data_IF_700367669456
#
_entry.id   IF_700367669456
#
_cell.length_a   1.000
_cell.length_b   1.000
_cell.length_c   1.000
_cell.angle_alpha   90.00
_cell.angle_beta   90.00
_cell.angle_gamma   90.00
#
_symmetry.space_group_name_H-M   'P 1'
#
loop_
_entity.id
_entity.type
_entity.pdbx_description
1 polymer ?
#
# COMPACT_ATOMS: atom_id res chain seq x y z
N UNK A 1 12.30 -21.20 14.65
CA UNK A 1 11.25 -21.07 13.65
C UNK A 1 10.19 -21.19 14.88
N UNK A 2 10.08 -19.86 15.15
CA UNK A 2 8.50 -19.83 15.93
C UNK A 2 7.33 -19.43 15.68
N UNK A 3 6.09 -20.14 15.57
CA UNK A 3 4.95 -19.66 15.84
C UNK A 3 4.48 -18.51 16.33
N UNK A 4 3.83 -17.60 16.02
CA UNK A 4 3.78 -16.02 17.16
C UNK A 4 2.25 -15.97 17.23
N UNK A 5 1.96 -15.72 18.78
CA UNK A 5 0.52 -14.80 18.41
C UNK A 5 0.70 -13.54 19.29
N UNK A 6 0.53 -12.48 18.38
CA UNK A 6 0.73 -11.00 19.19
C UNK A 6 -1.00 -10.67 19.80
N UNK A 7 -0.90 -10.35 21.14
CA UNK A 7 -2.04 -9.97 21.16
C UNK A 7 -2.27 -8.41 21.44
N UNK A 8 -3.31 -8.35 20.90
CA UNK A 8 -3.45 -6.48 21.47
C UNK A 8 -3.67 -5.78 23.03
N UNK A 9 -3.56 -5.10 23.22
CA UNK A 9 -3.82 -4.69 24.99
C UNK A 9 -4.47 -2.93 24.94
N UNK A 10 -5.65 -2.79 25.58
CA UNK A 10 -5.86 -1.39 25.62
C UNK A 10 -5.31 -0.95 26.69
N UNK A 11 -3.91 -0.67 27.28
CA UNK A 11 -3.38 -0.11 28.53
C UNK A 11 -3.09 -1.51 29.05
N UNK A 12 -2.44 -0.95 30.38
CA UNK A 12 -2.42 -1.76 31.46
C UNK A 12 -3.18 -2.67 31.81
N UNK A 13 -4.44 -2.59 32.40
CA UNK A 13 -5.53 -3.08 32.63
C UNK A 13 -6.08 -3.44 31.83
N UNK A 14 -5.84 -4.40 31.02
CA UNK A 14 -6.86 -4.92 29.95
C UNK A 14 -5.74 -6.02 30.02
N UNK A 15 -6.13 -6.83 31.22
CA UNK A 15 -5.34 -8.23 31.61
C UNK A 15 -6.03 -9.75 31.08
N UNK A 16 -6.66 -9.86 30.15
CA UNK A 16 -8.19 -11.05 29.51
C UNK A 16 -6.86 -12.20 29.03
N UNK A 17 -7.28 -13.07 29.63
CA UNK A 17 -6.33 -14.16 29.60
C UNK A 17 -6.53 -14.85 28.03
N UNK A 18 -5.43 -14.89 27.26
CA UNK A 18 -5.55 -15.34 25.69
C UNK A 18 -4.86 -16.79 25.67
N UNK A 19 -5.43 -17.69 25.47
CA UNK A 19 -5.20 -19.16 25.52
C UNK A 19 -3.87 -18.90 24.38
N UNK A 20 -2.72 -19.73 25.06
CA UNK A 20 -1.79 -19.92 23.86
C UNK A 20 -1.27 -21.50 23.23
N UNK A 21 -0.45 -21.84 22.18
CA UNK A 21 -0.28 -23.19 22.28
C UNK A 21 1.20 -23.22 22.98
N UNK A 22 1.37 -24.47 22.60
CA UNK A 22 3.04 -24.98 23.54
C UNK A 22 3.71 -24.28 22.30
N UNK A 23 3.19 -24.48 21.23
CA UNK A 23 4.79 -23.91 19.70
C UNK A 23 4.64 -22.01 19.64
N UNK A 24 3.84 -21.48 20.15
CA UNK A 24 3.41 -20.05 20.24
C UNK A 24 4.20 -19.39 21.31
N UNK A 25 4.91 -18.61 20.73
CA UNK A 25 5.43 -17.11 21.13
C UNK A 25 4.54 -16.11 21.43
N UNK A 26 4.11 -15.71 22.82
CA UNK A 26 3.58 -14.66 22.65
C UNK A 26 4.08 -13.11 22.99
N UNK A 27 3.75 -12.66 22.08
CA UNK A 27 4.30 -11.15 22.29
C UNK A 27 2.91 -10.06 22.21
N UNK A 28 3.46 -8.65 22.98
CA UNK A 28 2.07 -7.97 23.31
C UNK A 28 2.08 -6.66 22.51
N UNK A 29 1.16 -6.41 22.10
CA UNK A 29 0.91 -4.75 21.05
C UNK A 29 -0.22 -3.82 22.06
N UNK A 30 0.92 -2.94 22.91
CA UNK A 30 0.13 -1.91 23.77
C UNK A 30 -0.48 -0.80 22.97
N UNK A 31 -1.85 -0.59 22.51
CA UNK A 31 -2.54 0.21 21.78
C UNK A 31 -2.63 1.83 22.50
N UNK A 32 -2.36 1.47 23.75
CA UNK A 32 -2.68 2.93 24.44
C UNK A 32 -1.41 3.26 25.32
N UNK A 33 -1.23 4.26 25.09
CA UNK A 33 -0.04 5.01 26.45
C UNK A 33 -0.59 6.12 26.92
N UNK A 34 -0.71 5.87 28.24
CA UNK A 34 -1.37 6.48 29.30
C UNK A 34 -3.09 6.46 29.66
N UNK A 35 -3.74 7.45 28.34
CA UNK A 35 -5.03 8.03 27.93
C UNK A 35 -5.24 7.87 26.72
N UNK A 36 -4.23 8.04 25.96
CA UNK A 36 -4.50 8.14 24.34
C UNK A 36 -3.90 6.73 23.37
N UNK A 37 -5.06 6.68 22.42
CA UNK A 37 -4.29 5.47 21.64
C UNK A 37 -2.87 6.40 20.59
N UNK A 38 -2.38 5.29 21.16
CA UNK A 38 -0.71 5.33 20.53
C UNK A 38 -0.96 4.74 19.56
N UNK A 39 0.68 4.57 18.68
CA UNK A 39 0.97 4.18 17.28
C UNK A 39 0.39 4.97 15.76
N UNK A 40 0.07 6.24 16.32
CA UNK A 40 -0.93 6.86 15.51
C UNK A 40 -1.89 6.72 15.17
N UNK A 41 -2.91 5.85 15.82
CA UNK A 41 -4.56 5.97 15.74
C UNK A 41 -5.15 7.10 16.82
N UNK A 42 -4.19 7.45 17.91
CA UNK A 42 -5.21 8.36 18.22
C UNK A 42 -5.00 9.91 17.54
N UNK A 43 -3.83 10.08 17.16
CA UNK A 43 -3.78 11.21 16.32
C UNK A 43 -4.63 11.52 14.57
N UNK A 44 -4.74 10.04 14.11
CA UNK A 44 -5.26 10.00 12.75
C UNK A 44 -7.36 10.43 13.24
N UNK A 45 -7.57 9.52 15.03
CA UNK A 45 -9.18 10.15 15.14
C UNK A 45 -8.87 11.08 15.37
N UNK A 46 -8.09 12.39 16.03
CA UNK A 46 -8.23 13.67 16.69
C UNK A 46 -8.24 14.44 15.15
N UNK A 47 -7.49 14.49 13.85
CA UNK A 47 -7.35 14.82 12.73
C UNK A 47 -8.82 14.77 11.92
N UNK A 48 -9.21 13.76 11.59
CA UNK A 48 -10.56 12.92 11.10
C UNK A 48 -11.57 14.25 12.08
N UNK A 49 -11.57 14.00 13.63
CA UNK A 49 -13.04 15.36 14.17
C UNK A 49 -11.85 16.55 14.02
N UNK A 50 -10.89 16.79 13.86
CA UNK A 50 -10.35 18.69 13.37
C UNK A 50 -10.86 18.63 11.89
N UNK A 51 -11.60 17.81 11.18
CA UNK A 51 -11.94 17.82 9.73
C UNK A 51 -13.32 17.75 10.04
N UNK A 52 -13.92 17.64 11.03
CA UNK A 52 -14.97 17.36 11.67
C UNK A 52 -15.89 16.28 11.02
N UNK A 53 -14.93 15.43 10.53
CA UNK A 53 -15.30 14.13 10.56
C UNK A 53 -15.67 12.98 11.93
N UNK A 54 -15.93 12.19 11.71
CA UNK A 54 -16.72 11.10 12.80
C UNK A 54 -16.77 9.91 11.89
N UNK A 55 -15.73 8.79 11.94
CA UNK A 55 -15.35 7.28 11.17
C UNK A 55 -16.36 6.58 12.38
N UNK A 56 -16.86 5.42 11.77
CA UNK A 56 -17.65 4.19 12.27
C UNK A 56 -16.36 3.63 13.09
N UNK A 57 -17.35 3.30 14.23
CA UNK A 57 -16.28 2.29 15.38
C UNK A 57 -16.05 1.26 15.04
N UNK A 58 -16.82 0.51 13.42
CA UNK A 58 -15.89 -0.52 12.65
C UNK A 58 -14.45 -0.09 11.65
N UNK A 59 -14.96 1.43 11.42
CA UNK A 59 -13.49 2.45 10.94
C UNK A 59 -12.46 2.09 11.95
N UNK A 60 -12.91 2.29 12.93
CA UNK A 60 -11.56 2.63 14.57
C UNK A 60 -11.19 1.32 14.39
N UNK A 61 -11.94 0.29 14.40
CA UNK A 61 -11.38 -1.23 14.65
C UNK A 61 -10.43 -1.22 13.25
N UNK A 62 -10.57 -1.05 12.41
CA UNK A 62 -9.69 -1.57 10.77
C UNK A 62 -8.80 -0.77 11.09
N UNK A 63 -8.36 0.85 12.25
CA UNK A 63 -7.16 1.12 12.54
C UNK A 63 -6.52 0.47 13.71
N UNK A 64 -7.15 -0.21 14.35
CA UNK A 64 -6.70 -1.41 15.51
C UNK A 64 -5.79 -2.70 14.73
N UNK A 65 -7.00 -3.07 13.81
CA UNK A 65 -6.27 -4.16 13.56
C UNK A 65 -5.06 -4.30 12.36
N UNK A 66 -5.08 -2.67 11.33
CA UNK A 66 -3.71 -2.49 10.77
C UNK A 66 -2.64 -2.07 11.51
N UNK A 67 -2.75 -1.54 12.82
CA UNK A 67 -1.55 -1.00 13.55
C UNK A 67 -0.91 -3.08 13.97
N UNK A 68 -2.19 -3.95 14.33
CA UNK A 68 -1.74 -5.49 14.24
C UNK A 68 -0.85 -6.00 13.44
N UNK A 69 -1.50 -5.93 12.00
CA UNK A 69 -0.85 -6.09 10.80
C UNK A 69 0.08 -5.70 10.63
N UNK A 70 0.16 -4.19 10.86
CA UNK A 70 1.58 -3.55 10.36
C UNK A 70 2.62 -4.13 11.49
N UNK A 71 2.43 -3.91 12.61
CA UNK A 71 3.65 -4.85 13.59
C UNK A 71 3.96 -5.90 13.36
N UNK A 72 2.95 -7.05 13.13
CA UNK A 72 3.95 -8.24 13.08
C UNK A 72 4.71 -8.31 11.36
N UNK A 73 4.07 -7.37 10.91
CA UNK A 73 4.49 -7.49 9.52
C UNK A 73 6.21 -7.14 9.36
N UNK A 74 6.19 -5.99 10.13
CA UNK A 74 7.55 -5.42 10.38
C UNK A 74 8.65 -5.53 11.64
N UNK A 75 7.69 -6.01 12.49
CA UNK A 75 8.46 -6.88 13.46
C UNK A 75 8.84 -8.02 13.98
N UNK A 76 8.13 -9.27 13.10
CA UNK A 76 8.51 -10.32 13.14
C UNK A 76 9.26 -10.95 11.40
N UNK A 77 11.05 -10.93 11.78
CA UNK A 77 12.20 -11.22 10.88
C UNK A 77 11.55 -12.79 9.82
N UNK A 78 11.02 -12.42 8.65
CA UNK A 78 11.49 -13.88 8.06
C UNK A 78 12.04 -14.57 8.43
N UNK A 79 13.58 -14.37 8.44
CA UNK A 79 14.44 -14.64 8.32
C UNK A 79 15.07 -16.15 9.80
N UNK A 80 14.52 -15.27 10.78
CA UNK A 80 15.06 -15.92 11.94
C UNK A 80 13.46 -16.48 12.67
N UNK A 81 12.35 -16.18 12.14
CA UNK A 81 10.93 -16.45 12.62
C UNK A 81 10.43 -17.82 11.38
N UNK A 82 10.67 -17.83 10.43
CA UNK A 82 10.33 -19.03 9.64
C UNK A 82 11.08 -19.95 9.54
N UNK A 83 11.03 -21.15 9.10
CA UNK A 83 11.14 -22.14 8.45
C UNK A 83 11.88 -21.79 7.38
N UNK A 84 12.12 -21.65 6.44
CA UNK A 84 12.39 -21.42 4.87
C UNK A 84 12.44 -20.05 4.68
N UNK A 85 13.41 -19.46 5.61
CA UNK A 85 13.49 -17.64 5.52
C UNK A 85 12.32 -17.00 4.98
N UNK A 86 10.90 -17.62 5.03
CA UNK A 86 10.23 -16.73 3.57
C UNK A 86 8.58 -16.55 4.96
N UNK A 87 8.37 -17.93 5.20
CA UNK A 87 6.90 -18.25 5.44
C UNK A 87 6.54 -17.60 7.30
N UNK A 88 6.06 -17.08 7.41
CA UNK A 88 5.86 -16.93 8.78
C UNK A 88 4.35 -17.49 9.25
N UNK A 89 4.51 -18.08 10.66
CA UNK A 89 2.93 -18.22 11.24
C UNK A 89 2.50 -17.40 12.20
N UNK A 90 1.51 -16.49 12.13
CA UNK A 90 1.45 -15.52 12.55
C UNK A 90 -0.70 -15.62 13.10
N UNK A 91 -0.60 -15.83 14.33
CA UNK A 91 -1.76 -15.29 15.11
C UNK A 91 -2.01 -13.80 15.83
N UNK A 92 -2.98 -13.20 15.15
CA UNK A 92 -3.58 -12.15 15.75
C UNK A 92 -4.55 -12.49 17.48
N UNK A 93 -4.53 -11.93 18.02
CA UNK A 93 -6.01 -11.71 19.17
C UNK A 93 -6.39 -10.14 19.39
N UNK A 94 -7.19 -9.47 18.84
CA UNK A 94 -7.32 -8.01 18.88
C UNK A 94 -8.92 -7.67 19.73
N UNK A 95 -8.69 -6.72 20.44
CA UNK A 95 -10.29 -6.26 20.89
C UNK A 95 -10.98 -5.45 19.71
N UNK A 96 -12.17 -5.91 19.77
CA UNK A 96 -12.73 -4.75 18.54
C UNK A 96 -14.08 -4.19 18.78
N UNK A 97 -14.98 -3.54 18.71
CA UNK A 97 -16.46 -2.98 18.94
C UNK A 97 -17.44 -4.63 18.95
N UNK A 98 -17.16 -5.08 17.68
CA UNK A 98 -18.56 -6.26 17.51
C UNK A 98 -17.31 -7.59 17.47
N UNK A 99 -17.07 -8.13 18.24
CA UNK A 99 -16.56 -9.75 17.96
C UNK A 99 -16.87 -10.49 17.16
N UNK A 100 -18.37 -10.80 17.11
CA UNK A 100 -18.87 -11.40 16.11
C UNK A 100 -19.25 -11.41 14.75
N UNK A 101 -19.05 -9.50 14.17
CA UNK A 101 -19.09 -9.36 13.52
C UNK A 101 -17.60 -9.50 12.39
N UNK A 102 -16.32 -9.24 13.48
CA UNK A 102 -15.22 -9.50 13.02
C UNK A 102 -14.74 -10.70 12.76
N UNK A 103 -15.68 -11.96 13.55
CA UNK A 103 -15.32 -12.96 13.28
C UNK A 103 -16.10 -13.77 12.50
N UNK A 104 -16.94 -13.65 11.65
CA UNK A 104 -17.73 -13.65 10.68
C UNK A 104 -16.77 -13.65 9.28
N UNK A 105 -16.08 -12.14 9.22
CA UNK A 105 -15.58 -11.50 8.33
C UNK A 105 -13.89 -12.02 8.33
N UNK A 106 -13.13 -12.74 9.57
CA UNK A 106 -12.08 -13.38 9.81
C UNK A 106 -11.66 -14.34 8.59
N UNK A 107 -11.61 -15.14 7.86
CA UNK A 107 -12.17 -16.02 6.80
C UNK A 107 -11.45 -15.17 5.54
N UNK A 108 -12.28 -14.39 5.18
CA UNK A 108 -12.10 -13.35 4.03
C UNK A 108 -10.80 -12.62 4.16
N UNK A 109 -10.48 -11.74 5.24
CA UNK A 109 -9.21 -11.14 6.15
C UNK A 109 -8.06 -12.32 6.23
N UNK A 110 -8.22 -13.03 6.65
CA UNK A 110 -7.15 -14.65 6.50
C UNK A 110 -6.58 -14.65 4.91
N UNK A 111 -6.95 -14.87 4.22
CA UNK A 111 -7.29 -14.81 2.63
C UNK A 111 -6.66 -13.35 2.10
N UNK A 112 -7.35 -12.90 2.32
CA UNK A 112 -6.63 -11.27 1.91
C UNK A 112 -4.98 -11.25 2.11
N UNK A 113 -5.21 -11.20 3.84
CA UNK A 113 -3.25 -11.55 4.00
C UNK A 113 -2.29 -11.94 3.62
N UNK A 114 -2.90 -13.39 3.67
CA UNK A 114 -1.84 -14.91 3.27
C UNK A 114 -1.64 -14.08 1.83
N UNK A 115 -2.32 -13.73 0.85
CA UNK A 115 -2.18 -13.60 -0.53
C UNK A 115 -0.92 -12.47 -0.21
N UNK A 116 -1.50 -11.24 0.30
CA UNK A 116 -0.78 -10.11 0.50
C UNK A 116 0.75 -10.50 0.92
N UNK A 117 0.78 -11.24 1.83
CA UNK A 117 1.91 -11.17 2.36
C UNK A 117 2.79 -12.70 2.42
N UNK A 118 2.16 -13.36 1.68
CA UNK A 118 2.62 -14.84 1.46
C UNK A 118 2.99 -15.45 2.94
N UNK A 119 2.31 -14.87 3.92
CA UNK A 119 2.18 -15.60 5.43
C UNK A 119 0.97 -16.89 5.86
N UNK A 120 1.24 -17.69 6.68
CA UNK A 120 -0.27 -18.22 7.07
C UNK A 120 -0.21 -16.90 8.82
N UNK A 121 -1.79 -16.31 8.53
CA UNK A 121 -2.74 -15.39 9.25
C UNK A 121 -3.49 -16.59 9.86
N UNK A 122 -3.69 -16.25 11.52
CA UNK A 122 -4.69 -16.65 11.98
C UNK A 122 -5.61 -15.64 12.61
N UNK A 123 -6.54 -15.38 13.02
CA UNK A 123 -7.22 -13.80 12.87
C UNK A 123 -8.51 -14.21 14.17
N UNK A 124 -8.09 -13.93 15.32
CA UNK A 124 -9.50 -13.68 16.55
C UNK A 124 -9.38 -12.49 17.20
N UNK A 125 -10.90 -11.75 17.35
CA UNK A 125 -11.30 -11.54 17.77
C UNK A 125 -11.92 -11.31 19.27
N UNK A 126 -11.59 -10.21 20.41
CA UNK A 126 -12.41 -10.27 21.30
C UNK A 126 -12.75 -8.53 21.48
N UNK A 127 -14.03 -8.65 22.63
CA UNK A 127 -14.61 -7.52 23.17
C UNK A 127 -13.51 -6.28 23.29
N UNK A 128 -13.50 -5.33 23.19
CA UNK A 128 -12.55 -3.66 24.01
C UNK A 128 -13.02 -3.76 25.40
N UNK A 129 -11.70 -3.88 26.45
CA UNK A 129 -12.42 -3.36 27.42
C UNK A 129 -13.68 -2.13 27.76
N UNK A 130 -14.24 -2.33 29.03
CA UNK A 130 -15.18 -1.57 29.04
C UNK A 130 -15.24 -0.06 29.09
N UNK A 131 -13.75 0.78 29.28
CA UNK A 131 -13.79 1.63 29.27
C UNK A 131 -13.22 1.86 27.85
N UNK A 132 -12.93 1.18 26.99
CA UNK A 132 -12.76 1.49 25.87
C UNK A 132 -13.93 0.88 24.87
N UNK A 133 -15.09 0.95 25.13
CA UNK A 133 -16.38 0.57 24.56
C UNK A 133 -16.74 1.19 23.22
N UNK A 134 -16.66 2.13 23.61
CA UNK A 134 -16.20 3.61 21.93
C UNK A 134 -15.44 3.71 22.45
N UNK A 135 -14.63 4.65 20.96
CA UNK A 135 -13.71 5.10 21.18
C UNK A 135 -13.46 5.98 19.95
N UNK A 136 -14.13 6.16 19.29
CA UNK A 136 -14.35 7.44 18.14
C UNK A 136 -15.15 8.43 19.32
N UNK A 137 -14.50 9.75 18.85
CA UNK A 137 -15.02 10.59 19.80
C UNK A 137 -16.83 10.87 19.24
N UNK A 138 -17.83 11.05 20.39
CA UNK A 138 -18.98 11.33 19.89
C UNK A 138 -19.33 13.07 19.23
N UNK A 139 -19.40 12.91 18.50
CA UNK A 139 -19.36 13.92 17.43
C UNK A 139 -21.12 14.50 17.26
N UNK A 140 -21.11 15.74 17.60
CA UNK A 140 -22.40 16.44 17.55
C UNK A 140 -23.28 16.35 16.06
N UNK A 141 -24.47 15.97 15.82
CA UNK A 141 -25.14 15.71 14.83
C UNK A 141 -24.93 17.11 13.87
N UNK A 142 -23.95 17.17 12.61
CA UNK A 142 -23.91 18.23 11.68
C UNK A 142 -24.99 18.25 11.05
N UNK A 143 -26.18 19.04 10.48
CA UNK A 143 -26.91 18.98 9.71
C UNK A 143 -26.27 19.63 8.09
N UNK A 144 -24.70 20.07 8.41
CA UNK A 144 -24.27 20.20 7.14
C UNK A 144 -23.27 18.67 6.26
N UNK A 145 -24.11 18.04 4.99
CA UNK A 145 -22.88 17.26 4.66
C UNK A 145 -21.52 17.16 4.90
N UNK A 146 -20.46 16.32 4.89
CA UNK A 146 -19.47 15.69 5.23
C UNK A 146 -18.63 17.17 3.78
N UNK A 147 -17.82 17.35 4.13
CA UNK A 147 -17.40 18.53 3.37
C UNK A 147 -16.53 17.85 1.89
N UNK A 148 -16.20 16.38 1.97
CA UNK A 148 -15.77 15.37 1.20
C UNK A 148 -16.90 14.96 0.55
N UNK A 149 -16.80 14.58 -0.72
CA UNK A 149 -17.69 13.36 -1.54
C UNK A 149 -16.92 12.47 -2.03
N UNK A 150 -15.61 12.30 -1.83
CA UNK A 150 -14.72 10.74 -1.48
C UNK A 150 -14.18 10.88 -1.23
N UNK A 151 -12.78 8.98 -0.92
CA UNK A 151 -11.39 9.44 -0.33
C UNK A 151 -10.83 9.06 -1.34
N UNK A 152 -9.57 9.52 -1.52
CA UNK A 152 -8.48 8.81 -2.47
C UNK A 152 -6.87 8.34 -1.78
N UNK A 153 -6.64 7.24 -1.78
CA UNK A 153 -5.12 6.64 -1.25
C UNK A 153 -4.28 8.01 -2.07
N UNK A 154 -2.87 8.84 -1.46
CA UNK A 154 -2.28 9.58 -1.56
C UNK A 154 -0.77 9.33 -1.13
N UNK A 155 -0.18 8.44 -1.75
CA UNK A 155 1.10 8.38 -1.61
C UNK A 155 2.18 9.10 -1.76
N UNK A 156 2.25 10.18 -2.26
CA UNK A 156 3.24 11.11 -2.90
C UNK A 156 3.94 10.55 -4.00
N UNK A 157 3.55 9.13 -4.81
CA UNK A 157 3.88 8.83 -6.01
C UNK A 157 3.30 9.57 -7.36
N UNK A 158 3.72 9.59 -8.49
CA UNK A 158 2.91 9.80 -9.61
C UNK A 158 1.51 9.29 -10.21
N UNK A 159 1.36 8.19 -9.75
CA UNK A 159 0.25 7.76 -10.12
C UNK A 159 -1.05 8.23 -8.98
N UNK A 160 -0.74 8.24 -7.61
CA UNK A 160 -1.58 8.60 -6.60
C UNK A 160 -1.87 10.73 -7.15
N UNK A 161 -0.47 10.93 -7.51
CA UNK A 161 -0.59 12.51 -8.03
C UNK A 161 -1.57 12.65 -9.12
N UNK A 162 -0.95 12.07 -9.69
CA UNK A 162 -2.26 11.80 -11.33
C UNK A 162 -4.04 11.78 -10.88
N UNK A 163 -3.89 10.74 -10.08
CA UNK A 163 -5.56 10.56 -9.31
C UNK A 163 -5.87 11.59 -8.87
N UNK A 164 -5.30 12.17 -7.88
CA UNK A 164 -5.87 13.71 -7.10
C UNK A 164 -5.64 14.81 -8.70
N UNK A 165 -5.06 14.72 -9.53
CA UNK A 165 -5.15 15.64 -10.45
C UNK A 165 -6.45 15.59 -11.09
N UNK A 166 -7.09 14.08 -11.80
CA UNK A 166 -8.04 13.81 -12.65
C UNK A 166 -9.24 14.25 -11.98
N UNK A 167 -9.04 14.20 -10.38
CA UNK A 167 -10.08 14.03 -9.16
C UNK A 167 -10.59 15.69 -9.16
N UNK A 168 -9.64 16.49 -9.20
CA UNK A 168 -9.97 17.70 -8.74
C UNK A 168 -10.12 18.33 -10.28
N UNK A 169 -9.75 18.01 -11.36
CA UNK A 169 -10.18 18.68 -12.71
C UNK A 169 -11.83 18.28 -13.11
N UNK A 170 -11.94 17.17 -12.30
CA UNK A 170 -13.68 16.71 -12.38
C UNK A 170 -14.67 17.41 -11.60
N UNK A 171 -13.30 18.71 -10.45
CA UNK A 171 -14.64 19.23 -10.00
C UNK A 171 -15.12 18.84 -8.61
N UNK A 172 -14.47 17.62 -8.23
CA UNK A 172 -14.73 16.56 -7.23
C UNK A 172 -13.91 17.26 -5.72
N UNK A 173 -14.40 16.86 -4.72
CA UNK A 173 -13.70 17.49 -3.19
C UNK A 173 -13.16 15.95 -2.59
N UNK A 174 -12.23 15.57 -2.85
CA UNK A 174 -11.90 14.62 -2.27
C UNK A 174 -10.95 14.42 -0.43
N UNK A 175 -11.33 13.73 0.05
CA UNK A 175 -9.91 13.49 1.16
C UNK A 175 -9.25 12.40 0.90
N UNK A 176 -8.06 13.05 0.59
CA UNK A 176 -6.56 12.72 0.45
C UNK A 176 -6.41 12.08 1.94
N UNK A 177 -5.46 10.61 1.73
CA UNK A 177 -5.03 9.81 2.75
C UNK A 177 -3.73 9.49 2.32
N UNK A 178 -2.40 9.83 3.66
CA UNK A 178 -1.44 9.49 3.67
C UNK A 178 -0.83 8.76 4.02
N UNK A 179 0.16 7.69 4.23
CA UNK A 179 0.32 7.64 5.16
C UNK A 179 2.00 7.54 5.28
N UNK A 180 2.81 8.25 6.08
CA UNK A 180 4.21 8.52 6.73
C UNK A 180 4.55 7.35 7.28
N UNK A 181 5.39 6.12 6.51
CA UNK A 181 6.48 5.61 7.24
C UNK A 181 8.13 6.15 7.96
N UNK A 182 8.24 6.98 6.75
CA UNK A 182 10.09 7.46 6.42
C UNK A 182 9.89 9.03 6.40
N UNK A 183 10.49 10.05 6.35
CA UNK A 183 10.86 11.74 6.54
C UNK A 183 10.88 12.02 5.28
N UNK A 184 11.21 11.30 4.24
CA UNK A 184 11.90 11.43 2.89
C UNK A 184 10.26 11.27 1.82
N UNK A 185 9.58 10.15 2.23
CA UNK A 185 8.32 10.03 1.72
C UNK A 185 7.52 11.05 2.00
N UNK A 186 7.16 11.19 3.53
CA UNK A 186 6.58 12.92 3.77
C UNK A 186 6.62 14.05 3.37
N UNK A 187 8.26 14.06 3.48
CA UNK A 187 8.43 15.45 2.54
C UNK A 187 7.58 15.51 1.19
N UNK A 188 8.14 14.51 0.27
CA UNK A 188 7.55 14.37 -1.25
C UNK A 188 5.83 14.68 -1.11
N UNK A 189 5.14 13.68 -0.48
CA UNK A 189 3.83 14.07 0.13
C UNK A 189 3.72 14.91 0.46
N UNK A 190 4.07 15.84 1.38
CA UNK A 190 4.04 17.62 1.50
C UNK A 190 4.25 18.16 0.41
N UNK A 191 4.95 18.56 -0.57
CA UNK A 191 5.45 19.03 -1.62
C UNK A 191 4.18 18.89 -2.61
N UNK A 192 4.08 18.02 -3.07
CA UNK A 192 2.79 17.24 -4.15
C UNK A 192 1.28 17.42 -3.00
N UNK A 193 1.45 17.62 -2.49
CA UNK A 193 -0.22 18.35 -1.49
C UNK A 193 -0.02 19.78 -1.24
N UNK A 194 0.93 20.74 -1.27
CA UNK A 194 1.09 21.99 -1.35
C UNK A 194 1.06 22.56 -2.49
N UNK A 195 2.01 21.99 -3.83
CA UNK A 195 1.59 21.70 -5.29
C UNK A 195 -0.01 21.95 -5.45
N UNK A 196 -0.71 20.41 -5.11
CA UNK A 196 -1.98 21.05 -5.61
C UNK A 196 -3.01 21.63 -4.93
N UNK A 197 -2.69 22.20 -3.79
CA UNK A 197 -3.24 23.43 -2.59
C UNK A 197 -3.20 24.73 -3.95
N UNK A 198 -2.15 24.83 -4.24
CA UNK A 198 -1.51 25.90 -4.98
C UNK A 198 -1.69 26.30 -6.49
N UNK A 199 -2.51 25.01 -7.14
CA UNK A 199 -2.79 24.43 -8.22
C UNK A 199 -4.65 24.71 -8.27
N UNK A 200 -5.28 24.33 -7.22
CA UNK A 200 -6.79 24.41 -6.98
C UNK A 200 -7.20 25.09 -5.90
N UNK A 201 -6.47 26.58 -5.43
CA UNK A 201 -6.91 27.29 -4.54
C UNK A 201 -8.33 27.57 -4.06
N UNK A 202 -9.36 27.34 -5.30
CA UNK A 202 -11.13 27.28 -4.81
C UNK A 202 -11.53 25.82 -4.54
N UNK A 203 -10.69 24.91 -4.43
CA UNK A 203 -11.26 23.38 -4.34
C UNK A 203 -10.95 23.16 -2.33
N UNK A 204 -11.59 23.09 -1.64
CA UNK A 204 -11.85 22.43 -0.14
C UNK A 204 -11.39 20.97 0.20
N UNK A 205 -10.63 20.24 -1.29
CA UNK A 205 -10.41 19.12 -0.69
C UNK A 205 -8.93 18.88 0.14
N UNK A 206 -9.16 18.12 0.92
CA UNK A 206 -7.92 17.83 2.30
C UNK A 206 -7.04 17.18 2.55
N UNK A 207 -6.32 16.89 3.25
CA UNK A 207 -5.22 14.90 3.33
C UNK A 207 -5.61 14.87 5.05
N UNK A 208 -5.62 13.53 4.93
CA UNK A 208 -5.61 12.95 6.73
C UNK A 208 -3.95 12.31 6.41
N UNK A 209 -3.21 12.58 7.14
CA UNK A 209 -1.90 12.02 7.11
C UNK A 209 -1.51 11.70 8.26
N UNK A 210 -1.19 10.29 8.34
CA UNK A 210 -0.95 9.30 9.63
C UNK A 210 0.65 9.03 9.89
N UNK A 211 0.76 9.07 10.76
CA UNK A 211 2.46 8.30 11.36
C UNK A 211 1.92 7.08 11.89
N UNK A 212 2.28 5.73 11.37
CA UNK A 212 2.03 4.74 12.11
C UNK A 212 3.16 4.03 12.09
N UNK A 213 4.21 3.52 12.64
CA UNK A 213 5.62 3.00 12.42
C UNK A 213 5.83 2.03 13.79
N UNK A 214 6.45 1.40 14.06
CA UNK A 214 6.69 0.51 14.81
C UNK A 214 8.32 0.30 15.36
N UNK A 215 9.18 0.55 16.12
CA UNK A 215 10.52 0.65 16.19
C UNK A 215 11.12 -0.46 16.50
N UNK A 216 12.48 -1.01 15.98
CA UNK A 216 13.05 -2.16 16.05
C UNK A 216 12.87 -2.60 17.44
N UNK A 217 12.77 -3.92 17.91
CA UNK A 217 12.62 -4.33 19.35
C UNK A 217 11.51 -4.25 19.75
N UNK A 218 10.47 -4.05 19.06
CA UNK A 218 9.31 -3.68 19.94
C UNK A 218 8.81 -5.06 20.39
N UNK A 219 9.19 -6.36 20.06
CA UNK A 219 8.51 -8.10 20.58
C UNK A 219 10.35 -8.41 21.35
N UNK A 220 10.26 -8.70 22.19
CA UNK A 220 11.51 -9.24 23.05
C UNK A 220 12.22 -10.29 21.91
N UNK A 221 13.27 -10.93 21.59
CA UNK A 221 14.00 -11.59 20.87
C UNK A 221 13.77 -12.27 19.83
N UNK A 222 12.89 -10.88 19.19
CA UNK A 222 12.38 -11.08 17.75
C UNK A 222 13.17 -10.27 16.85
N UNK A 223 13.96 -10.58 15.71
CA UNK A 223 14.63 -9.48 15.19
C UNK A 223 13.61 -8.89 13.91
N UNK A 224 13.91 -7.97 13.79
CA UNK A 224 13.01 -6.92 13.14
C UNK A 224 12.81 -7.29 11.23
N UNK A 225 11.68 -6.77 10.94
CA UNK A 225 12.04 -7.44 9.50
C UNK A 225 11.38 -6.21 8.41
N UNK A 226 12.42 -6.11 7.43
CA UNK A 226 11.95 -4.50 6.22
C UNK A 226 11.67 -4.77 5.31
N UNK A 227 11.23 -5.80 4.58
CA UNK A 227 10.04 -6.12 3.55
C UNK A 227 8.69 -5.48 3.75
N UNK A 228 7.88 -5.00 4.68
CA UNK A 228 6.83 -4.35 4.70
C UNK A 228 5.76 -4.23 3.66
N UNK A 229 5.73 -5.87 3.74
CA UNK A 229 4.58 -6.59 2.60
C UNK A 229 3.03 -6.41 3.02
N UNK A 230 2.55 -6.11 4.28
CA UNK A 230 1.56 -6.10 4.82
C UNK A 230 1.07 -4.22 4.33
N UNK A 231 2.17 -3.32 4.29
CA UNK A 231 1.81 -1.95 4.18
C UNK A 231 0.33 -1.36 3.35
N UNK A 232 0.13 -2.13 2.76
CA UNK A 232 -1.41 -1.77 1.61
C UNK A 232 -2.11 -2.30 2.65
N UNK A 233 -2.30 -3.09 3.55
CA UNK A 233 -3.52 -3.16 4.26
C UNK A 233 -3.68 -2.21 4.62
N UNK A 234 -2.68 -1.79 6.12
CA UNK A 234 -2.74 -0.14 6.53
C UNK A 234 -3.26 1.15 5.60
N UNK A 235 -2.60 1.17 4.61
CA UNK A 235 -2.85 2.41 3.67
C UNK A 235 -5.14 2.16 3.57
N UNK A 236 -5.17 1.14 3.37
CA UNK A 236 -6.61 0.26 2.74
C UNK A 236 -7.41 0.75 4.45
N UNK A 237 -7.10 -0.02 5.52
CA UNK A 237 -7.55 0.54 6.74
C UNK A 237 -7.81 1.96 6.86
N UNK A 238 -6.92 3.08 6.51
CA UNK A 238 -6.77 4.28 6.71
C UNK A 238 -7.91 4.66 5.76
N UNK A 239 -7.75 4.46 4.63
CA UNK A 239 -9.02 4.84 3.44
C UNK A 239 -10.45 4.63 3.86
N UNK A 240 -10.71 3.11 4.17
CA UNK A 240 -11.81 3.18 4.72
C UNK A 240 -11.92 3.70 5.78
N UNK A 241 -11.12 3.88 6.71
CA UNK A 241 -11.59 4.61 8.30
C UNK A 241 -12.03 5.85 7.61
N UNK A 242 -11.22 6.55 7.57
CA UNK A 242 -11.91 8.19 6.83
C UNK A 242 -13.41 8.17 5.70
N UNK A 243 -13.29 6.85 4.92
CA UNK A 243 -14.34 6.72 4.23
C UNK A 243 -15.58 6.65 5.03
N UNK A 244 -15.73 5.57 5.92
CA UNK A 244 -16.54 5.64 7.21
C UNK A 244 -16.79 7.07 8.15
N UNK A 245 -16.95 8.06 7.24
CA UNK A 245 -17.04 9.83 7.70
C UNK A 245 -17.97 10.18 6.90
N UNK A 246 -17.94 9.76 5.67
CA UNK A 246 -18.49 10.17 4.73
C UNK A 246 -20.07 9.85 4.43
N UNK A 247 -20.69 10.24 3.31
CA UNK A 247 -21.85 9.99 2.86
C UNK A 247 -21.79 8.20 2.33
N UNK A 248 -22.44 7.61 2.84
CA UNK A 248 -22.82 6.21 2.40
C UNK A 248 -24.02 6.16 1.31
N UNK A 249 -22.99 5.47 -0.11
CA UNK A 249 -22.42 4.71 -0.37
C UNK A 249 -20.82 5.85 -1.04
N UNK A 250 -19.75 5.13 -0.28
CA UNK A 250 -18.52 5.88 -0.57
C UNK A 250 -17.29 4.69 -1.72
N UNK A 251 -16.58 5.77 -2.44
CA UNK A 251 -15.44 4.99 -2.86
C UNK A 251 -13.95 5.42 -2.35
N UNK A 252 -13.31 4.48 -1.86
CA UNK A 252 -11.94 4.88 -1.59
C UNK A 252 -11.25 4.12 -2.99
N UNK A 253 -10.81 5.64 -4.05
CA UNK A 253 -9.82 5.08 -4.92
C UNK A 253 -8.46 5.47 -4.41
N UNK A 254 -8.01 3.99 -5.57
CA UNK A 254 -6.74 3.49 -5.26
C UNK A 254 -5.85 3.60 -6.58
N UNK A 255 -5.42 5.00 -6.71
CA UNK A 255 -4.60 4.90 -8.15
C UNK A 255 -3.38 4.52 -8.12
N UNK A 256 -3.07 3.34 -8.70
CA UNK A 256 -1.97 2.73 -9.57
C UNK A 256 -2.25 2.26 -10.78
N UNK A 257 -1.59 2.43 -11.71
CA UNK A 257 -0.89 1.79 -13.42
C UNK A 257 -1.35 -0.22 -13.09
N UNK A 258 -1.69 -0.55 -14.15
CA UNK A 258 -2.22 -1.73 -14.10
C UNK A 258 -0.89 -3.12 -14.15
N UNK A 259 0.08 -2.13 -14.96
CA UNK A 259 1.02 -3.24 -14.78
C UNK A 259 1.79 -2.99 -13.41
N UNK A 260 1.82 -2.20 -12.36
CA UNK A 260 2.39 -2.58 -11.05
C UNK A 260 1.30 -3.33 -10.08
N UNK A 261 0.18 -2.82 -10.36
CA UNK A 261 -1.24 -3.86 -9.92
C UNK A 261 -1.16 -4.91 -10.09
N UNK A 262 -0.33 -5.45 -11.20
CA UNK A 262 -0.92 -7.10 -11.78
C UNK A 262 0.46 -7.61 -11.35
N UNK A 263 1.80 -6.58 -11.27
CA UNK A 263 2.98 -6.96 -11.11
C UNK A 263 3.55 -8.51 -11.43
N UNK A 264 3.12 -8.64 -12.40
CA UNK A 264 3.90 -10.07 -13.07
C UNK A 264 5.11 -10.53 -13.02
N UNK A 265 5.81 -11.43 -12.06
CA UNK A 265 7.47 -11.92 -12.17
C UNK A 265 7.95 -11.93 -13.87
N UNK A 266 8.70 -11.08 -12.98
CA UNK A 266 9.85 -10.77 -14.94
C UNK A 266 10.36 -12.12 -14.84
N UNK A 267 11.04 -12.72 -14.59
CA UNK A 267 11.49 -14.08 -14.75
C UNK A 267 11.30 -15.12 -13.95
N UNK A 268 11.22 -16.00 -14.02
CA UNK A 268 11.08 -17.36 -13.41
C UNK A 268 11.24 -17.79 -11.67
N UNK A 269 12.32 -16.90 -11.50
CA UNK A 269 13.42 -17.46 -10.26
C UNK A 269 12.39 -16.09 -9.23
N UNK A 270 12.04 -15.61 -9.87
CA UNK A 270 11.22 -13.58 -8.93
C UNK A 270 9.65 -14.41 -8.85
N UNK A 271 9.39 -15.48 -8.16
CA UNK A 271 8.15 -15.87 -7.54
C UNK A 271 8.30 -15.76 -5.94
N UNK A 272 7.31 -14.80 -5.47
CA UNK A 272 7.36 -14.05 -4.36
C UNK A 272 8.14 -12.60 -3.60
N UNK A 273 9.64 -12.59 -3.32
CA UNK A 273 9.96 -11.80 -2.59
C UNK A 273 9.90 -10.14 -3.32
N UNK A 274 9.59 -10.47 -4.55
CA UNK A 274 9.74 -8.68 -5.18
C UNK A 274 8.79 -8.66 -6.15
N UNK A 275 7.61 -9.52 -5.82
CA UNK A 275 6.41 -9.31 -5.97
C UNK A 275 5.42 -8.62 -4.77
N UNK A 276 5.03 -7.22 -4.48
CA UNK A 276 4.16 -6.50 -3.97
C UNK A 276 2.73 -6.71 -4.61
N UNK A 277 1.69 -7.29 -3.95
CA UNK A 277 0.51 -7.42 -4.50
C UNK A 277 -0.60 -6.53 -3.84
N UNK A 278 -0.24 -5.36 -3.82
CA UNK A 278 -0.74 -4.02 -3.08
C UNK A 278 -1.98 -3.44 -3.39
N UNK A 279 -2.29 -3.98 -4.99
CA UNK A 279 -4.16 -3.19 -5.56
C UNK A 279 -4.07 -4.30 -6.53
N UNK A 280 -3.71 -5.21 -6.05
CA UNK A 280 -3.96 -6.54 -7.31
C UNK A 280 -5.18 -6.59 -7.32
N UNK A 281 -6.25 -7.45 -8.36
CA UNK A 281 -7.53 -7.34 -8.75
C UNK A 281 -8.45 -8.17 -7.09
N UNK A 282 -7.41 -9.24 -7.03
CA UNK A 282 -8.20 -10.32 -6.27
C UNK A 282 -7.88 -9.65 -4.88
N UNK A 283 -6.80 -9.07 -4.77
CA UNK A 283 -6.78 -7.92 -3.16
C UNK A 283 -7.94 -7.06 -3.02
N UNK A 284 -8.33 -6.46 -4.04
CA UNK A 284 -9.27 -5.56 -3.82
C UNK A 284 -10.48 -6.16 -3.86
N UNK A 285 -10.93 -7.71 -4.51
CA UNK A 285 -12.23 -8.13 -4.22
C UNK A 285 -12.24 -8.91 -3.28
N UNK A 286 -11.14 -9.00 -2.27
CA UNK A 286 -11.31 -9.61 -1.19
C UNK A 286 -11.68 -8.73 -0.25
N UNK A 287 -10.90 -7.37 -0.42
CA UNK A 287 -11.11 -6.11 0.89
C UNK A 287 -12.69 -5.47 0.49
N UNK A 288 -13.09 -5.58 -0.58
CA UNK A 288 -15.23 -5.17 -0.65
C UNK A 288 -15.99 -6.15 -0.39
N UNK A 289 -14.79 -7.71 -0.41
CA UNK A 289 -16.09 -8.97 0.31
C UNK A 289 -16.20 -8.62 1.90
N UNK A 290 -14.71 -8.28 2.37
CA UNK A 290 -14.88 -7.44 3.71
C UNK A 290 -15.71 -6.53 4.39
N UNK A 291 -15.58 -5.51 3.54
CA UNK A 291 -16.63 -4.02 3.73
C UNK A 291 -18.05 -4.71 3.72
N UNK A 292 -18.26 -5.56 2.85
CA UNK A 292 -19.70 -6.37 2.65
C UNK A 292 -20.17 -6.76 4.29
N UNK A 293 -19.15 -7.80 4.41
CA UNK A 293 -19.80 -8.45 5.46
C UNK A 293 -19.53 -7.94 6.74
N UNK A 294 -18.68 -6.82 7.02
CA UNK A 294 -18.63 -5.52 8.59
C UNK A 294 -19.85 -4.64 8.23
N UNK A 295 -20.61 -4.80 7.14
CA UNK A 295 -21.86 -3.78 6.76
C UNK A 295 -21.38 -2.55 6.64
N UNK A 296 -20.13 -2.20 6.21
CA UNK A 296 -19.64 -0.78 5.54
C UNK A 296 -20.16 -0.78 4.01
N UNK A 297 -20.73 0.65 4.44
CA UNK A 297 -21.22 0.65 2.71
C UNK A 297 -20.34 1.72 2.23
N UNK A 298 -19.20 0.89 1.41
CA UNK A 298 -18.34 1.58 1.23
C UNK A 298 -17.23 0.55 -0.14
N UNK A 299 -16.69 0.90 -0.53
CA UNK A 299 -16.06 -0.08 -2.29
C UNK A 299 -14.60 0.68 -2.49
N UNK A 300 -13.88 -0.26 -2.79
CA UNK A 300 -12.24 -0.04 -3.00
C UNK A 300 -12.26 0.16 -4.64
N UNK A 301 -11.64 0.61 -4.84
CA UNK A 301 -11.92 0.71 -6.64
C UNK A 301 -10.22 1.75 -7.23
N UNK A 302 -9.50 0.32 -8.26
CA UNK A 302 -8.49 1.06 -8.41
C UNK A 302 -8.69 1.98 -10.18
N UNK A 303 -8.88 2.61 -10.42
CA UNK A 303 -9.57 3.28 -11.94
C UNK A 303 -8.31 3.09 -13.00
N UNK A 304 -7.17 2.91 -12.76
CA UNK A 304 -5.99 2.89 -13.71
C UNK A 304 -5.50 1.43 -13.51
N UNK A 305 -6.53 0.36 -13.59
CA UNK A 305 -6.24 -0.93 -13.33
C UNK A 305 -5.60 -1.49 -14.93
N UNK A 306 -6.42 -0.99 -15.98
CA UNK A 306 -6.21 -1.11 -17.64
C UNK A 306 -5.49 -0.19 -18.26
N UNK A 307 -5.12 0.96 -17.52
CA UNK A 307 -3.81 1.62 -18.29
C UNK A 307 -2.46 1.55 -17.62
N UNK A 308 -1.53 1.70 -18.66
CA UNK A 308 0.23 1.81 -18.10
C UNK A 308 0.01 3.08 -17.86
N UNK A 309 1.73 3.25 -16.73
CA UNK A 309 1.93 4.25 -16.58
C UNK A 309 2.41 5.79 -17.35
N UNK A 310 2.73 5.44 -18.73
CA UNK A 310 2.56 6.36 -19.63
C UNK A 310 1.29 6.66 -20.03
N UNK A 311 0.50 6.00 -20.02
CA UNK A 311 -1.19 5.95 -20.64
C UNK A 311 -1.73 6.61 -19.75
N UNK A 312 -1.58 6.82 -18.43
CA UNK A 312 -1.55 7.57 -17.11
C UNK A 312 -1.30 9.06 -17.60
N UNK A 313 -0.09 9.21 -17.63
CA UNK A 313 0.56 10.61 -17.74
C UNK A 313 0.19 11.47 -18.94
N UNK A 314 -0.19 10.45 -20.34
CA UNK A 314 -0.64 11.09 -21.57
C UNK A 314 -1.98 11.44 -21.49
N UNK A 315 -2.87 10.66 -20.58
CA UNK A 315 -4.13 11.00 -20.16
C UNK A 315 -4.71 12.08 -19.08
N UNK A 316 -3.43 12.38 -17.93
CA UNK A 316 -3.76 13.19 -17.18
C UNK A 316 -4.57 14.45 -17.24
N UNK A 317 -5.47 14.83 -16.94
CA UNK A 317 -6.65 16.00 -16.76
C UNK A 317 -5.71 17.37 -16.72
N UNK A 318 -4.79 17.39 -16.38
CA UNK A 318 -4.46 18.60 -16.43
C UNK A 318 -2.77 18.49 -16.85
N UNK A 319 -2.08 18.64 -17.74
CA UNK A 319 -0.42 18.19 -17.98
C UNK A 319 0.47 19.21 -17.65
N UNK A 320 -0.31 20.34 -17.64
CA UNK A 320 0.47 21.98 -16.86
C UNK A 320 0.87 22.06 -15.62
N UNK A 321 -0.42 21.24 -14.84
CA UNK A 321 -0.15 20.62 -13.39
C UNK A 321 0.88 19.53 -12.56
N UNK A 322 0.69 18.27 -13.93
CA UNK A 322 1.20 17.11 -13.72
C UNK A 322 2.91 17.69 -13.71
N UNK A 323 3.35 18.43 -15.31
CA UNK A 323 4.58 18.56 -15.29
C UNK A 323 5.13 19.56 -14.22
N UNK A 324 4.72 20.90 -13.39
CA UNK A 324 4.83 21.18 -12.63
C UNK A 324 5.35 20.52 -10.99
N UNK A 325 4.32 19.29 -11.09
CA UNK A 325 4.74 18.41 -9.49
C UNK A 325 5.26 17.56 -9.77
N UNK A 326 5.58 16.84 -11.10
CA UNK A 326 6.18 15.40 -11.10
C UNK A 326 7.71 15.80 -10.56
N UNK A 327 8.22 16.32 -10.70
CA UNK A 327 9.64 16.85 -9.96
C UNK A 327 9.61 16.70 -8.48
N UNK A 328 8.51 17.04 -7.36
CA UNK A 328 8.26 16.69 -6.48
C UNK A 328 7.75 15.13 -5.70
N UNK A 329 7.17 14.31 -7.02
CA UNK A 329 6.72 13.03 -6.38
C UNK A 329 7.88 11.94 -6.48
N UNK A 330 7.32 10.79 -5.93
CA UNK A 330 8.51 9.83 -5.37
C UNK A 330 7.63 8.56 -5.61
N UNK A 331 8.42 7.61 -6.86
CA UNK A 331 7.65 6.72 -6.88
C UNK A 331 8.92 5.69 -6.27
N UNK A 332 9.91 5.85 -6.14
CA UNK A 332 11.12 4.66 -5.46
C UNK A 332 10.90 4.21 -4.51
N UNK A 333 10.77 2.17 -4.68
CA UNK A 333 10.58 1.56 -3.99
C UNK A 333 11.44 1.43 -2.06
N UNK A 334 12.48 2.25 -2.31
CA UNK A 334 13.43 2.06 -1.27
C UNK A 334 14.01 3.45 -1.51
N UNK A 335 13.58 4.67 -1.13
CA UNK A 335 13.87 5.68 -1.99
C UNK A 335 15.09 6.35 -0.46
N UNK A 336 15.53 5.64 0.20
CA UNK A 336 15.98 6.28 2.10
C UNK A 336 17.44 5.45 1.86
N UNK A 337 17.51 4.38 1.14
CA UNK A 337 18.67 3.17 0.74
C UNK A 337 20.24 4.01 0.28
N UNK A 338 19.61 4.80 -0.45
CA UNK A 338 20.74 5.72 -0.93
C UNK A 338 22.10 6.27 0.11
N UNK A 339 21.60 6.12 1.50
CA UNK A 339 21.85 6.95 3.19
C UNK A 339 22.78 5.86 3.25
N UNK A 340 22.83 4.26 3.02
CA UNK A 340 23.59 3.31 3.42
C UNK A 340 25.19 3.09 2.52
N UNK A 341 24.59 3.86 0.94
CA UNK A 341 25.89 3.98 0.17
C UNK A 341 26.37 5.11 -0.11
N UNK A 342 26.38 6.02 0.76
CA UNK A 342 26.57 7.43 0.52
C UNK A 342 26.01 8.38 -0.48
N UNK A 343 24.93 7.76 -1.11
CA UNK A 343 24.31 8.50 -2.18
C UNK A 343 23.35 9.31 -2.46
N UNK A 344 22.64 9.85 -2.85
CA UNK A 344 21.62 10.97 -3.57
C UNK A 344 20.49 9.92 -2.30
N UNK A 345 19.43 10.38 -1.75
CA UNK A 345 18.22 9.76 -1.87
C UNK A 345 17.17 10.42 -2.76
N UNK A 346 16.08 9.48 -2.86
CA UNK A 346 14.68 9.88 -3.82
C UNK A 346 14.86 8.13 -4.60
N UNK A 347 15.44 9.06 -5.92
CA UNK A 347 14.95 7.42 -6.81
C UNK A 347 16.36 6.66 -6.99
N UNK A 348 16.50 5.29 -7.02
CA UNK A 348 17.62 5.01 -7.40
C UNK A 348 17.54 4.58 -9.02
N UNK A 349 16.86 4.85 -9.56
CA UNK A 349 16.74 4.91 -11.16
C UNK A 349 16.83 3.43 -12.23
N UNK A 350 16.42 2.64 -11.17
CA UNK A 350 16.77 0.67 -11.87
C UNK A 350 15.68 0.12 -10.77
N UNK A 351 14.99 0.42 -9.98
CA UNK A 351 13.90 -0.38 -9.25
C UNK A 351 12.92 -0.59 -9.80
N UNK A 352 11.85 -1.26 -10.18
CA UNK A 352 10.71 -1.77 -10.41
C UNK A 352 9.85 -0.12 -10.78
N UNK A 353 9.47 0.15 -9.56
CA UNK A 353 8.90 1.71 -9.88
C UNK A 353 9.52 2.38 -11.03
N UNK A 354 11.18 2.44 -10.64
CA UNK A 354 11.78 3.72 -11.06
C UNK A 354 12.10 3.28 -12.61
N UNK A 355 12.29 2.39 -13.31
CA UNK A 355 11.96 2.07 -14.65
C UNK A 355 10.89 2.32 -15.44
N UNK A 356 9.68 2.22 -14.44
CA UNK A 356 8.29 2.13 -15.02
C UNK A 356 8.00 3.68 -14.97
N UNK A 357 8.54 3.84 -14.00
CA UNK A 357 8.53 5.55 -13.76
C UNK A 357 9.04 6.65 -14.96
N UNK A 358 10.35 6.08 -15.52
CA UNK A 358 11.35 6.81 -16.53
C UNK A 358 10.76 6.36 -17.59
N UNK A 359 10.28 5.22 -18.06
CA UNK A 359 9.42 4.91 -19.16
C UNK A 359 8.14 6.04 -19.53
N UNK A 360 7.67 6.53 -18.65
CA UNK A 360 6.41 6.69 -18.99
C UNK A 360 6.48 8.37 -18.44
N UNK A 361 8.02 8.83 -18.75
CA UNK A 361 8.46 10.26 -18.61
C UNK A 361 9.22 10.33 -19.81
N UNK A 362 9.70 9.76 -20.94
CA UNK A 362 10.28 9.84 -21.74
C UNK A 362 9.40 10.72 -22.50
N UNK A 363 10.51 11.42 -23.53
CA UNK A 363 12.20 11.60 -23.43
C UNK A 363 12.01 12.84 -22.88
N UNK A 364 11.01 13.96 -21.48
CA UNK A 364 11.58 14.45 -20.80
C UNK A 364 11.56 14.13 -19.62
N UNK A 365 12.11 13.68 -19.17
CA UNK A 365 11.91 13.37 -17.06
C UNK A 365 13.15 14.41 -16.12
N UNK A 366 12.23 15.00 -16.05
CA UNK A 366 13.02 15.53 -15.04
C UNK A 366 13.42 14.89 -13.92
N UNK A 367 13.38 13.96 -13.61
CA UNK A 367 13.35 12.96 -12.11
C UNK A 367 15.00 13.08 -12.11
N UNK A 368 15.73 13.34 -11.04
CA UNK A 368 16.90 13.34 -10.66
C UNK A 368 16.70 11.68 -9.82
N UNK A 369 17.86 11.15 -10.54
CA UNK A 369 18.38 9.49 -10.52
C UNK A 369 19.54 9.14 -10.15
N UNK A 370 20.06 8.16 -9.08
CA UNK A 370 20.84 7.83 -8.58
C UNK A 370 21.73 7.09 -9.73
N UNK A 371 21.24 6.36 -10.58
CA UNK A 371 21.96 6.09 -11.81
C UNK A 371 21.15 6.68 -12.97
N UNK A 372 21.98 7.69 -13.05
CA UNK A 372 21.09 8.52 -14.00
C UNK A 372 21.46 7.82 -15.47
N UNK A 373 21.82 7.51 -15.78
CA UNK A 373 22.23 6.58 -17.26
C UNK A 373 22.57 5.32 -17.67
N UNK A 374 21.10 4.93 -18.01
CA UNK A 374 21.24 3.37 -18.04
C UNK A 374 22.37 2.65 -18.97
N UNK A 375 22.54 3.56 -19.80
CA UNK A 375 23.65 3.15 -21.13
C UNK A 375 24.85 3.92 -20.94
N UNK A 376 25.61 4.13 -19.71
CA UNK A 376 26.60 4.57 -19.70
C UNK A 376 27.87 3.60 -19.37
N UNK A 377 27.25 2.42 -19.00
CA UNK A 377 28.18 1.33 -19.05
C UNK A 377 27.91 -0.25 -19.23
N UNK A 378 28.41 -1.36 -18.88
CA UNK A 378 27.72 -2.64 -18.69
C UNK A 378 27.21 -2.42 -17.25
N UNK A 379 25.78 -3.01 -17.34
CA UNK A 379 25.52 -3.18 -16.13
C UNK A 379 25.80 -4.39 -15.51
N UNK A 380 26.58 -4.80 -14.13
CA UNK A 380 26.70 -5.73 -13.52
C UNK A 380 25.40 -6.85 -12.94
N UNK A 381 24.87 -8.28 -13.55
CA UNK A 381 24.07 -8.78 -13.14
C UNK A 381 23.87 -9.40 -12.31
N UNK A 382 25.19 -9.29 -11.68
CA UNK A 382 25.42 -9.55 -9.90
C UNK A 382 25.16 -8.70 -8.96
N UNK A 383 25.23 -7.63 -9.33
CA UNK A 383 24.59 -6.13 -8.32
C UNK A 383 22.60 -5.83 -9.38
N UNK A 384 22.49 -5.52 -7.83
CA UNK A 384 20.86 -5.17 -7.88
C UNK A 384 20.54 -4.51 -9.31
N UNK A 385 21.47 -3.82 -9.47
CA UNK A 385 21.08 -2.79 -10.53
C UNK A 385 21.07 -3.42 -12.14
N UNK A 386 21.59 -4.48 -12.71
CA UNK A 386 21.92 -5.16 -13.69
C UNK A 386 20.83 -6.88 -13.68
N UNK A 387 20.87 -6.89 -12.65
CA UNK A 387 19.42 -7.99 -11.80
C UNK A 387 18.04 -7.28 -12.38
N UNK A 388 17.90 -6.58 -11.92
CA UNK A 388 16.57 -5.34 -12.05
C UNK A 388 16.31 -5.47 -13.46
N UNK A 389 17.72 -4.95 -14.03
CA UNK A 389 17.29 -4.41 -15.19
C UNK A 389 17.48 -5.81 -17.01
N UNK A 390 18.00 -7.05 -16.60
CA UNK A 390 18.50 -7.92 -16.95
C UNK A 390 16.58 -8.84 -16.92
N UNK A 391 16.03 -8.56 -15.75
CA UNK A 391 14.85 -9.35 -15.76
C UNK A 391 13.98 -8.76 -16.30
N UNK A 392 13.52 -7.43 -16.54
CA UNK A 392 12.78 -6.84 -17.61
C UNK A 392 13.22 -7.28 -19.06
N UNK A 393 14.95 -7.15 -19.21
CA UNK A 393 15.20 -7.78 -20.31
C UNK A 393 14.59 -8.92 -20.92
N UNK A 394 14.53 -10.40 -19.73
CA UNK A 394 13.95 -11.11 -20.48
C UNK A 394 12.33 -11.58 -20.50
N UNK A 395 11.86 -10.74 -19.55
CA UNK A 395 10.01 -10.58 -19.40
C UNK A 395 9.80 -9.75 -21.19
N UNK A 396 10.82 -9.19 -21.44
CA UNK A 396 10.02 -8.23 -22.23
C UNK A 396 10.88 -9.16 -23.89
N UNK A 397 11.91 -9.80 -23.76
CA UNK A 397 11.94 -10.31 -24.81
C UNK A 397 11.38 -11.80 -25.31
N UNK A 398 11.05 -12.51 -24.41
CA UNK A 398 9.97 -13.65 -23.62
C UNK A 398 8.47 -12.66 -24.47
N UNK A 399 8.23 -11.75 -24.32
CA UNK A 399 6.85 -11.31 -24.65
C UNK A 399 6.75 -10.86 -25.77
N UNK A 400 7.94 -10.27 -27.01
CA UNK A 400 7.77 -10.06 -27.60
C UNK A 400 7.92 -11.39 -28.87
N UNK A 401 8.44 -12.28 -28.33
CA UNK A 401 8.38 -13.78 -29.20
C UNK A 401 7.16 -14.24 -29.00
N UNK A 402 6.53 -14.03 -28.08
CA UNK A 402 5.32 -14.98 -28.12
C UNK A 402 4.08 -14.07 -27.38
N UNK A 403 3.25 -13.04 -27.74
CA UNK A 403 2.65 -11.83 -27.19
C UNK A 403 1.35 -12.74 -26.51
N UNK A 404 0.88 -13.48 -26.78
CA UNK A 404 0.01 -14.66 -26.40
C UNK A 404 0.02 -14.82 -24.76
N UNK A 405 1.31 -14.97 -24.78
CA UNK A 405 1.73 -15.36 -23.11
C UNK A 405 0.91 -14.50 -22.03
N UNK A 406 0.91 -13.15 -22.16
CA UNK A 406 -0.11 -12.03 -21.60
C UNK A 406 -0.82 -12.84 -21.20
N UNK A 407 -1.77 -13.62 -22.00
CA UNK A 407 -3.01 -13.89 -20.99
C UNK A 407 -2.93 -15.03 -20.11
N UNK A 408 -1.71 -15.92 -20.46
CA UNK A 408 -1.53 -17.07 -19.31
C UNK A 408 -0.52 -16.12 -18.41
N UNK A 409 0.49 -15.32 -18.12
CA UNK A 409 1.39 -14.92 -17.22
C UNK A 409 0.70 -13.88 -16.61
N UNK A 410 -0.95 -13.19 -16.73
CA UNK A 410 -1.45 -12.82 -15.68
C UNK A 410 -2.25 -13.58 -14.43
N UNK A 411 -2.35 -14.51 -14.40
CA UNK A 411 -1.90 -15.38 -13.32
C UNK A 411 -1.17 -15.86 -12.58
N UNK A 412 0.02 -15.58 -13.19
CA UNK A 412 1.00 -15.82 -11.86
C UNK A 412 1.47 -15.13 -10.73
N UNK A 413 0.90 -13.74 -10.40
CA UNK A 413 0.55 -13.27 -9.61
C UNK A 413 -0.45 -13.29 -8.21
N UNK A 414 -1.87 -13.97 -8.95
CA UNK A 414 -2.96 -14.40 -7.95
C UNK A 414 -3.73 -14.47 -9.14
N UNK A 415 -4.90 -15.17 -8.46
CA UNK A 415 -6.15 -15.34 -9.11
C UNK A 415 -7.02 -14.68 -9.72
N UNK A 416 -7.65 -14.53 -10.66
CA UNK A 416 -8.54 -13.32 -11.25
C UNK A 416 -9.76 -13.71 -11.68
N UNK A 417 -10.56 -14.53 -11.05
CA UNK A 417 -11.50 -15.28 -11.28
C UNK A 417 -13.04 -14.16 -11.07
N UNK A 418 -12.62 -13.14 -10.02
CA UNK A 418 -13.43 -12.25 -9.40
C UNK A 418 -14.19 -11.70 -10.94
N UNK A 419 -13.22 -11.12 -11.48
CA UNK A 419 -13.85 -10.66 -13.05
C UNK A 419 -13.43 -11.36 -13.71
N UNK A 420 -13.52 -12.26 -14.52
CA UNK A 420 -13.46 -13.05 -15.88
C UNK A 420 -13.41 -11.63 -16.91
N UNK A 421 -14.50 -10.93 -16.83
CA UNK A 421 -14.31 -9.79 -18.12
C UNK A 421 -13.42 -8.88 -18.29
N UNK A 422 -12.39 -8.81 -17.13
CA UNK A 422 -11.40 -7.80 -17.41
C UNK A 422 -10.18 -8.77 -17.73
N UNK A 423 -10.20 -9.74 -17.74
CA UNK A 423 -8.66 -10.46 -18.63
C UNK A 423 -8.03 -10.32 -19.39
N UNK A 424 -8.65 -9.66 -20.59
CA UNK A 424 -8.15 -9.06 -21.93
C UNK A 424 -7.32 -8.05 -21.80
N UNK A 425 -8.33 -6.74 -20.82
CA UNK A 425 -7.87 -6.12 -20.78
C UNK A 425 -6.18 -5.42 -19.33
N UNK A 426 -6.24 -6.45 -18.69
CA UNK A 426 -5.72 -6.75 -17.79
C UNK A 426 -3.96 -7.59 -18.90
N UNK A 427 -4.38 -8.70 -20.03
CA UNK A 427 -3.20 -8.71 -20.51
C UNK A 427 -2.62 -8.02 -21.18
N UNK A 428 -3.51 -6.78 -22.11
CA UNK A 428 -3.21 -5.96 -22.75
C UNK A 428 -2.13 -4.83 -22.37
N UNK A 429 -3.02 -3.89 -20.40
CA UNK A 429 -1.81 -3.40 -19.91
C UNK A 429 -0.37 -4.05 -19.58
N UNK A 430 -0.09 -4.99 -19.61
CA UNK A 430 0.82 -6.30 -19.24
C UNK A 430 1.52 -5.60 -20.04
N UNK A 431 1.04 -6.11 -21.50
CA UNK A 431 1.88 -5.87 -22.69
C UNK A 431 2.45 -4.21 -23.03
N UNK A 432 1.38 -3.91 -23.18
CA UNK A 432 1.75 -2.34 -23.54
C UNK A 432 2.86 -1.77 -22.25
N UNK A 433 2.46 -2.12 -21.21
CA UNK A 433 3.85 -1.68 -20.01
C UNK A 433 4.90 -2.34 -20.09
N UNK A 434 5.30 -3.38 -21.17
CA UNK A 434 6.42 -3.90 -20.85
C UNK A 434 7.02 -3.19 -22.05
N UNK A 435 5.97 -3.05 -23.12
CA UNK A 435 6.65 -2.43 -24.54
C UNK A 435 7.13 -0.80 -24.12
N UNK A 436 6.82 -0.18 -23.29
CA UNK A 436 7.42 1.13 -22.59
C UNK A 436 8.10 0.62 -21.77
N UNK A 437 8.73 -0.17 -21.33
CA UNK A 437 9.84 -0.35 -20.45
C UNK A 437 10.91 -0.42 -21.36
N UNK A 438 10.64 -1.59 -22.75
CA UNK A 438 11.65 -1.96 -23.63
C UNK A 438 12.26 -0.74 -24.50
N UNK A 439 11.27 0.12 -24.58
CA UNK A 439 11.68 1.75 -25.21
C UNK A 439 13.39 2.25 -24.59
N UNK A 440 12.64 2.49 -23.30
CA UNK A 440 13.54 2.92 -22.43
C UNK A 440 14.65 2.03 -22.10
N UNK A 441 14.91 0.88 -22.27
CA UNK A 441 15.82 -0.25 -22.60
C UNK A 441 16.50 -0.83 -23.46
N UNK A 442 15.97 0.02 -24.42
CA UNK A 442 16.82 -0.22 -26.12
C UNK A 442 18.76 0.53 -25.67
N UNK A 443 19.49 -0.37 -26.09
CA UNK A 443 20.69 -0.11 -26.20
C UNK A 443 21.53 -0.50 -24.97
N UNK A 444 20.56 -0.78 -23.67
CA UNK A 444 20.99 -0.93 -22.28
C UNK A 444 21.88 -2.24 -22.42
N UNK A 445 23.46 -2.59 -22.00
CA UNK A 445 23.87 -4.00 -21.87
C UNK A 445 24.09 -4.55 -20.70
N UNK A 446 23.49 -5.71 -20.07
CA UNK A 446 24.15 -6.47 -18.77
C UNK A 446 24.22 -7.60 -19.25
N UNK A 447 25.53 -7.92 -18.02
CA UNK A 447 26.54 -9.39 -18.27
C UNK A 447 26.83 -9.28 -16.97
N UNK A 448 27.56 -10.59 -16.15
CA UNK A 448 28.12 -10.60 -15.32
C UNK A 448 29.50 -10.29 -15.35
N UNK A 449 30.18 -9.60 -14.90
CA UNK A 449 31.21 -9.57 -14.51
C UNK A 449 31.85 -9.47 -13.57
#
# INVERSE_FOLDING_TARGET
MRRHVLIGRFGADDKTRVPKARDEVPSTLQLVAGKRFDHGIGRALDDLKALSLSPSEIGADLLVLAAHVHAADTRLSRSSESQDAWTREIRLVIPVSDPGRWTAAAPILVRALNFLTGDRWEVGFRKRPPAFKTIVPASAPTLLPPAFDGVSLFSGGLDSLIGAIDTLERKETPLLVSHAGEGLVSKSQERCFDGLKAAYPQSAFNRLRVWMSFDAGLFDDVASEETTRGRSFLFFSLGVTAGTSLANPFVLKVPENGLIALNVPLDRLRLGALSTRTTHPFYIARWNEMLAALGVGGRIDNPYWDKTKGEMVAACASPAVLAKLVPSSLSCSSPSKGRWTKQPQGHCGFCLPCLIRRAALQPNDPTAYTLANLRAGLLDTKQAAGQQVRSFQIAITRLAARPDLAKVLIHKPGPLYDDPARHDALAGVYRRGLEEVGRLLTGVRTAPT
#
